data_IF_952432949548
#
_entry.id   IF_952432949548
#
_cell.length_a   1.000
_cell.length_b   1.000
_cell.length_c   1.000
_cell.angle_alpha   90.00
_cell.angle_beta   90.00
_cell.angle_gamma   90.00
#
_symmetry.space_group_name_H-M   'P 1'
#
loop_
_entity.id
_entity.type
_entity.pdbx_description
1 polymer ?
#
# COMPACT_ATOMS: atom_id res chain seq x y z
N UNK A 1 -60.14 60.33 8.69
CA UNK A 1 -58.92 61.16 8.29
C UNK A 1 -57.78 60.84 9.26
N UNK A 2 -57.00 60.03 9.02
CA UNK A 2 -55.86 59.90 10.14
C UNK A 2 -54.68 59.46 9.22
N UNK A 3 -54.18 59.81 9.30
CA UNK A 3 -52.59 59.57 8.06
C UNK A 3 -51.30 58.78 8.75
N UNK A 4 -51.45 57.36 8.95
CA UNK A 4 -49.95 56.72 9.28
C UNK A 4 -49.06 56.65 8.61
N UNK A 5 -48.25 57.19 8.98
CA UNK A 5 -46.33 57.04 9.05
C UNK A 5 -45.83 55.87 8.79
N UNK A 6 -45.47 55.30 7.94
CA UNK A 6 -44.84 54.37 7.67
C UNK A 6 -43.27 54.59 8.16
N UNK A 7 -42.86 53.95 9.37
CA UNK A 7 -41.21 53.84 9.66
C UNK A 7 -40.64 53.04 8.82
N UNK A 8 -39.82 53.06 8.30
CA UNK A 8 -39.03 51.99 6.93
C UNK A 8 -37.61 51.94 8.25
N UNK A 9 -37.74 51.15 9.14
CA UNK A 9 -36.20 50.27 9.87
C UNK A 9 -35.59 50.24 9.11
N UNK A 10 -34.55 50.96 8.31
CA UNK A 10 -33.14 50.51 7.61
C UNK A 10 -31.79 49.38 8.24
N UNK A 11 -32.12 48.23 8.32
CA UNK A 11 -30.79 47.56 9.43
C UNK A 11 -29.57 47.61 8.34
N UNK A 12 -28.54 48.48 8.93
CA UNK A 12 -27.60 47.83 8.68
C UNK A 12 -26.85 46.57 8.81
N UNK A 13 -26.98 46.08 7.95
CA UNK A 13 -25.79 44.61 8.22
C UNK A 13 -24.42 45.08 7.83
N UNK A 14 -23.82 45.38 8.95
CA UNK A 14 -21.99 45.53 9.40
C UNK A 14 -21.61 44.42 8.69
N UNK A 15 -20.86 43.98 7.42
CA UNK A 15 -20.10 42.83 7.39
C UNK A 15 -18.98 43.16 7.86
N UNK A 16 -18.27 42.29 9.03
CA UNK A 16 -16.63 42.20 9.90
C UNK A 16 -15.95 41.80 8.45
N UNK A 17 -15.50 42.09 7.51
CA UNK A 17 -14.55 41.39 6.66
C UNK A 17 -12.99 41.55 7.48
N UNK A 18 -12.78 40.54 8.65
CA UNK A 18 -11.58 40.26 9.00
C UNK A 18 -10.45 40.02 7.70
N UNK A 19 -10.12 41.44 7.44
CA UNK A 19 -8.43 40.90 6.74
C UNK A 19 -7.64 40.29 6.98
N UNK A 20 -7.30 38.91 7.13
CA UNK A 20 -6.45 38.39 7.15
C UNK A 20 -5.05 38.97 6.62
N UNK A 21 -3.58 38.99 7.13
CA UNK A 21 -2.86 39.27 6.39
C UNK A 21 -2.56 38.17 5.80
N UNK A 22 -1.83 38.59 4.72
CA UNK A 22 -1.22 37.89 3.62
C UNK A 22 -0.40 37.17 4.02
N UNK A 23 0.03 35.47 3.70
CA UNK A 23 0.83 35.03 4.34
C UNK A 23 2.03 34.86 3.76
N UNK A 24 2.62 36.03 3.37
CA UNK A 24 3.76 36.21 2.12
C UNK A 24 4.78 34.68 2.64
N UNK A 25 3.61 33.09 1.86
CA UNK A 25 5.13 32.32 2.45
C UNK A 25 6.34 32.97 0.63
N UNK A 26 7.28 33.78 1.02
CA UNK A 26 8.45 34.12 0.18
C UNK A 26 8.69 32.45 -0.54
N UNK A 27 8.54 32.81 -1.62
CA UNK A 27 8.93 30.99 -2.82
C UNK A 27 10.27 31.21 -2.61
N UNK A 28 11.19 32.42 -2.47
CA UNK A 28 12.54 32.48 -2.12
C UNK A 28 13.14 31.43 -0.95
N UNK A 29 12.07 31.27 0.16
CA UNK A 29 12.85 30.50 1.53
C UNK A 29 12.64 29.33 0.77
N UNK A 30 12.08 28.43 -0.13
CA UNK A 30 12.04 27.46 -0.27
C UNK A 30 13.20 26.64 -1.52
N UNK A 31 13.98 27.79 -2.04
CA UNK A 31 15.14 27.51 -2.90
C UNK A 31 16.02 27.22 -1.81
N UNK A 32 16.10 25.70 -1.47
CA UNK A 32 17.39 25.36 -0.59
C UNK A 32 18.69 25.04 -2.19
N UNK A 33 19.96 25.81 -1.91
CA UNK A 33 20.69 25.93 -3.04
C UNK A 33 21.49 24.34 -3.37
N UNK A 34 20.73 23.98 -4.38
CA UNK A 34 21.12 22.52 -5.05
C UNK A 34 22.10 22.96 -5.96
N UNK A 35 23.43 22.23 -5.12
CA UNK A 35 24.67 22.35 -6.03
C UNK A 35 24.95 21.74 -6.81
N UNK A 36 24.88 22.03 -8.22
CA UNK A 36 25.25 21.26 -9.34
C UNK A 36 24.04 20.76 -9.73
N UNK A 37 23.10 20.92 -9.63
CA UNK A 37 22.25 20.09 -10.33
C UNK A 37 21.30 21.23 -11.13
N UNK A 38 20.30 20.83 -11.98
CA UNK A 38 19.61 21.29 -13.16
C UNK A 38 18.58 22.45 -12.17
N UNK A 39 18.58 22.73 -11.15
CA UNK A 39 17.64 23.42 -10.09
C UNK A 39 16.17 23.94 -10.88
N UNK A 40 15.67 22.23 -11.07
CA UNK A 40 14.68 21.71 -10.78
C UNK A 40 13.75 21.76 -9.64
N UNK A 41 12.40 21.78 -9.54
CA UNK A 41 12.35 21.24 -8.06
C UNK A 41 12.91 21.91 -6.93
N UNK A 42 12.19 21.54 -5.72
CA UNK A 42 12.57 21.97 -3.97
C UNK A 42 12.21 20.57 -3.49
N UNK A 43 13.00 20.62 -2.80
CA UNK A 43 13.37 19.71 -1.15
C UNK A 43 11.58 19.34 -0.70
N UNK A 44 11.53 18.14 -1.09
CA UNK A 44 10.08 17.53 -0.34
C UNK A 44 10.16 18.08 1.03
N UNK A 45 8.68 18.55 1.60
CA UNK A 45 8.62 18.38 3.12
C UNK A 45 8.23 17.60 3.99
N UNK A 46 8.15 17.39 4.97
CA UNK A 46 8.04 16.48 5.80
C UNK A 46 7.08 15.27 5.50
N UNK A 47 5.76 16.61 5.47
CA UNK A 47 4.55 15.69 5.57
C UNK A 47 4.52 15.00 4.20
N UNK A 48 5.03 15.64 3.09
CA UNK A 48 4.89 15.44 1.28
C UNK A 48 5.96 13.97 1.54
N UNK A 49 6.73 13.68 2.36
CA UNK A 49 8.31 12.53 2.77
C UNK A 49 6.75 11.26 3.37
N UNK A 50 5.88 11.64 4.18
CA UNK A 50 5.38 10.94 5.16
C UNK A 50 4.29 10.33 4.50
N UNK A 51 3.91 10.99 3.37
CA UNK A 51 2.46 10.98 2.89
C UNK A 51 2.94 9.65 1.87
N UNK A 52 4.15 9.82 1.51
CA UNK A 52 4.78 8.68 0.57
C UNK A 52 5.12 7.66 1.07
N UNK A 53 5.97 7.28 2.33
CA UNK A 53 6.91 6.50 2.43
C UNK A 53 6.04 5.63 3.88
N UNK A 54 5.67 5.09 2.83
CA UNK A 54 4.54 4.01 3.85
C UNK A 54 4.74 2.54 2.68
N UNK A 55 6.47 1.84 2.58
CA UNK A 55 6.79 0.75 2.49
C UNK A 55 6.60 -0.07 3.69
N UNK A 56 6.62 -0.60 3.47
CA UNK A 56 7.32 -2.11 4.72
C UNK A 56 7.82 -3.01 3.89
N UNK A 57 8.78 -2.96 4.15
CA UNK A 57 10.12 -4.28 4.14
C UNK A 57 10.71 -5.26 4.51
N UNK A 58 11.24 -6.27 4.09
CA UNK A 58 11.41 -7.44 4.54
C UNK A 58 12.10 -7.57 5.75
N UNK A 59 12.69 -6.52 6.61
CA UNK A 59 13.48 -6.14 7.47
C UNK A 59 12.28 -5.85 8.71
N UNK A 60 11.29 -5.52 8.45
CA UNK A 60 10.02 -5.03 8.98
C UNK A 60 9.82 -3.92 9.07
N UNK A 61 10.99 -3.07 8.89
CA UNK A 61 10.94 -1.40 8.59
C UNK A 61 10.00 -0.70 7.71
N UNK A 62 9.44 -0.03 8.45
CA UNK A 62 8.04 0.75 7.81
C UNK A 62 6.75 0.07 8.48
N UNK A 63 6.97 -0.76 9.58
CA UNK A 63 5.73 -1.61 10.05
C UNK A 63 4.97 -0.04 10.97
N UNK A 64 4.01 -0.05 10.76
CA UNK A 64 3.10 0.74 11.28
C UNK A 64 3.14 0.33 13.08
N UNK A 65 2.75 1.01 14.10
CA UNK A 65 2.60 0.19 15.15
C UNK A 65 0.86 -0.09 15.01
N UNK A 66 0.81 -1.89 15.81
CA UNK A 66 -0.48 -2.42 15.47
C UNK A 66 -0.54 -3.67 15.48
N UNK A 67 -1.52 -4.75 15.62
CA UNK A 67 -1.70 -5.71 16.40
C UNK A 67 -2.56 -6.24 15.00
N UNK A 68 -3.21 -7.71 15.38
CA UNK A 68 -4.17 -8.42 14.74
C UNK A 68 -3.92 -9.65 14.73
N UNK A 69 -5.28 -10.72 14.61
CA UNK A 69 -5.41 -12.31 14.59
C UNK A 69 -5.84 -12.61 13.47
N UNK A 70 -5.54 -13.70 13.35
CA UNK A 70 -6.36 -14.77 12.25
C UNK A 70 -7.84 -14.50 12.30
N UNK A 71 -8.66 -14.74 13.42
CA UNK A 71 -9.36 -14.60 13.48
C UNK A 71 -10.49 -13.24 13.49
N UNK A 72 -9.74 -12.30 14.13
CA UNK A 72 -9.92 -10.77 13.85
C UNK A 72 -10.05 -10.23 12.36
N UNK A 73 -9.04 -10.89 11.45
CA UNK A 73 -8.95 -11.16 9.99
C UNK A 73 -10.36 -11.70 9.15
N UNK A 74 -10.23 -12.41 9.63
CA UNK A 74 -11.56 -13.44 9.29
C UNK A 74 -12.87 -12.47 8.93
N UNK A 75 -13.28 -11.98 10.12
CA UNK A 75 -14.57 -10.75 10.37
C UNK A 75 -14.14 -9.91 9.24
N UNK A 76 -13.07 -9.00 9.10
CA UNK A 76 -12.73 -7.95 8.13
C UNK A 76 -12.53 -8.15 6.90
N UNK A 77 -11.75 -9.74 6.66
CA UNK A 77 -12.09 -10.26 5.09
C UNK A 77 -13.46 -10.52 4.52
N UNK A 78 -14.33 -11.16 5.42
CA UNK A 78 -15.75 -11.52 5.19
C UNK A 78 -16.27 -10.22 4.38
N UNK A 79 -16.26 -9.05 5.17
CA UNK A 79 -16.95 -7.81 5.13
C UNK A 79 -16.22 -6.82 3.81
N UNK A 80 -14.59 -7.55 3.65
CA UNK A 80 -14.08 -6.01 2.91
C UNK A 80 -13.90 -6.93 1.50
N UNK A 81 -13.53 -7.97 1.42
CA UNK A 81 -12.54 -8.71 0.79
C UNK A 81 -13.16 -9.66 -0.02
N UNK A 82 -14.32 -10.66 0.63
CA UNK A 82 -14.55 -11.90 0.34
C UNK A 82 -15.43 -11.99 -1.02
N UNK A 83 -15.97 -11.27 -1.18
CA UNK A 83 -17.01 -10.37 -2.81
C UNK A 83 -15.53 -11.16 -3.86
N UNK A 84 -14.78 -10.11 -3.72
CA UNK A 84 -13.95 -10.63 -5.08
C UNK A 84 -13.17 -11.82 -5.15
N UNK A 85 -12.79 -12.22 -3.42
CA UNK A 85 -11.48 -13.14 -3.53
C UNK A 85 -11.87 -15.05 -3.12
N UNK A 86 -13.28 -14.29 -2.43
CA UNK A 86 -14.47 -16.14 -2.11
C UNK A 86 -14.10 -15.83 -1.02
N UNK A 87 -14.98 -16.69 0.07
CA UNK A 87 -14.95 -16.59 1.52
C UNK A 87 -13.63 -17.48 1.91
N UNK A 88 -12.99 -18.39 1.32
CA UNK A 88 -11.80 -19.24 1.25
C UNK A 88 -10.43 -18.42 0.34
N UNK A 89 -10.29 -17.15 0.07
CA UNK A 89 -9.57 -17.23 -0.65
C UNK A 89 -9.22 -17.40 -2.04
N UNK A 90 -10.57 -18.34 -2.34
CA UNK A 90 -10.30 -19.02 -3.74
C UNK A 90 -10.45 -18.33 -5.29
N UNK A 91 -10.59 -16.66 -4.68
CA UNK A 91 -11.09 -16.07 -6.17
C UNK A 91 -12.19 -16.26 -6.49
N UNK A 92 -13.37 -14.90 -7.39
CA UNK A 92 -14.14 -15.18 -7.87
C UNK A 92 -14.30 -14.38 -9.10
N UNK A 93 -14.62 -15.75 -10.61
CA UNK A 93 -14.22 -14.58 -11.93
C UNK A 93 -13.03 -14.15 -11.69
N UNK A 94 -13.15 -12.91 -12.74
CA UNK A 94 -11.20 -12.55 -12.82
C UNK A 94 -10.34 -12.52 -11.78
N UNK A 95 -11.21 -12.09 -10.48
CA UNK A 95 -10.47 -11.72 -8.97
C UNK A 95 -9.92 -13.07 -8.37
N UNK A 96 -8.11 -12.70 -7.93
CA UNK A 96 -6.89 -13.59 -7.70
C UNK A 96 -7.35 -13.98 -6.73
N UNK A 97 -7.21 -15.99 -7.10
CA UNK A 97 -6.99 -16.57 -5.25
C UNK A 97 -5.90 -16.14 -4.62
N UNK A 98 -6.15 -16.36 -3.35
CA UNK A 98 -4.96 -15.93 -2.17
C UNK A 98 -4.94 -16.68 -1.49
N UNK A 99 -5.09 -18.18 -2.11
CA UNK A 99 -4.71 -19.15 -0.93
C UNK A 99 -4.75 -20.85 -1.66
N UNK A 100 -3.78 -21.69 -0.94
CA UNK A 100 -3.66 -22.80 -1.92
C UNK A 100 -2.48 -22.72 -3.06
N UNK A 101 -2.20 -23.52 -3.82
CA UNK A 101 -0.95 -23.76 -5.02
C UNK A 101 -0.14 -24.20 -4.09
N UNK A 102 0.50 -24.62 -3.14
CA UNK A 102 1.18 -25.11 -2.46
C UNK A 102 2.00 -26.80 -3.55
N UNK A 103 3.42 -26.59 -3.73
CA UNK A 103 3.71 -27.49 -4.77
C UNK A 103 3.43 -27.33 -5.94
N UNK A 104 2.87 -26.66 -6.42
CA UNK A 104 2.52 -26.91 -7.91
C UNK A 104 3.19 -25.55 -8.97
N UNK A 105 4.37 -24.45 -8.09
CA UNK A 105 5.51 -24.36 -8.81
C UNK A 105 5.63 -24.69 -10.19
N UNK A 106 6.25 -26.19 -10.13
CA UNK A 106 7.09 -26.32 -10.99
C UNK A 106 5.92 -27.08 -12.08
N UNK A 107 4.44 -27.39 -11.84
CA UNK A 107 3.72 -27.48 -12.93
C UNK A 107 4.08 -26.62 -14.40
N UNK A 108 2.86 -27.13 -15.10
CA UNK A 108 3.07 -26.29 -16.41
C UNK A 108 1.87 -24.76 -16.57
N UNK A 109 1.11 -24.78 -15.51
CA UNK A 109 0.29 -24.05 -14.70
C UNK A 109 0.61 -24.17 -13.31
N UNK A 110 1.48 -23.13 -12.91
CA UNK A 110 1.55 -22.87 -11.39
C UNK A 110 0.70 -22.15 -11.02
N UNK A 111 -0.18 -22.43 -9.95
CA UNK A 111 -0.99 -21.32 -9.21
C UNK A 111 -0.23 -20.99 -8.07
N UNK A 112 0.35 -19.22 -8.07
CA UNK A 112 0.69 -18.93 -7.67
C UNK A 112 -0.01 -17.27 -6.46
N UNK A 113 0.06 -18.04 -5.43
CA UNK A 113 -0.92 -17.64 -4.24
C UNK A 113 -0.08 -16.50 -3.53
N UNK A 114 -0.66 -16.47 -2.23
CA UNK A 114 0.42 -15.60 -1.21
C UNK A 114 1.35 -17.01 -0.74
N UNK A 115 0.72 -17.85 0.21
CA UNK A 115 0.98 -19.02 0.52
C UNK A 115 2.24 -19.26 -0.34
N UNK A 116 1.85 -20.31 -1.54
CA UNK A 116 2.73 -20.89 -2.72
C UNK A 116 3.68 -20.07 -3.24
N UNK A 117 3.76 -18.68 -3.68
CA UNK A 117 4.77 -18.04 -4.38
C UNK A 117 5.50 -16.61 -3.77
N UNK A 118 4.50 -15.71 -2.77
CA UNK A 118 5.21 -14.84 -2.19
C UNK A 118 6.72 -15.56 -0.99
N UNK A 119 7.60 -14.22 -1.26
CA UNK A 119 8.52 -14.41 -0.59
C UNK A 119 8.82 -14.14 0.80
N UNK A 120 8.16 -13.50 1.18
CA UNK A 120 8.10 -12.18 2.60
C UNK A 120 6.38 -11.81 2.86
N UNK A 121 6.21 -11.73 4.08
CA UNK A 121 5.25 -11.52 4.46
C UNK A 121 5.04 -9.64 4.54
N UNK A 122 5.91 -9.35 4.41
CA UNK A 122 6.08 -7.53 4.16
C UNK A 122 5.55 -7.21 3.14
N UNK A 123 5.26 -8.06 2.33
CA UNK A 123 4.94 -7.70 0.86
C UNK A 123 3.36 -7.94 0.60
N UNK A 124 2.83 -9.28 1.84
CA UNK A 124 1.13 -9.19 2.05
C UNK A 124 1.01 -7.94 2.69
N UNK A 125 1.20 -7.71 3.97
CA UNK A 125 1.02 -6.06 4.68
C UNK A 125 0.85 -5.17 3.49
N UNK A 126 2.03 -4.55 2.85
CA UNK A 126 2.20 -4.11 2.12
C UNK A 126 1.54 -3.43 0.96
N UNK A 127 1.32 -4.93 0.07
CA UNK A 127 -0.07 -4.86 -0.70
C UNK A 127 -1.16 -4.59 -0.33
N UNK A 128 -2.03 -5.19 1.15
CA UNK A 128 -2.84 -4.75 1.27
C UNK A 128 -2.98 -3.56 2.06
N UNK A 129 -2.50 -2.94 2.77
CA UNK A 129 -2.44 -1.47 2.94
C UNK A 129 -2.19 -0.40 2.15
N UNK A 130 -1.73 -0.61 0.72
CA UNK A 130 -1.68 0.41 -0.01
C UNK A 130 -2.41 0.47 -0.80
N UNK A 131 -3.08 -0.92 -1.49
CA UNK A 131 -3.85 -1.31 -2.79
C UNK A 131 -4.97 -1.68 -2.25
N UNK A 132 -5.15 -2.24 -1.46
CA UNK A 132 -6.51 -3.33 -0.88
C UNK A 132 -7.49 -2.32 0.25
N UNK A 133 -9.00 -2.68 0.05
CA UNK A 133 -9.66 -3.04 -0.69
C UNK A 133 -9.78 -2.36 -2.08
N UNK A 134 -9.85 -3.20 -3.59
CA UNK A 134 -9.91 -2.23 -5.12
C UNK A 134 -10.90 -1.36 -4.85
N UNK A 135 -10.50 -0.43 -5.31
CA UNK A 135 -11.00 1.04 -5.96
C UNK A 135 -11.39 1.86 -3.94
N UNK A 136 -10.62 0.75 -2.49
CA UNK A 136 -11.21 1.54 -2.02
C UNK A 136 -9.81 2.04 -0.93
N UNK A 137 -8.43 1.87 -1.48
CA UNK A 137 -7.07 1.61 -1.46
C UNK A 137 -6.82 2.52 0.28
N UNK A 138 -5.76 2.05 0.64
CA UNK A 138 -5.42 3.03 1.97
C UNK A 138 -6.53 3.17 3.05
N UNK A 139 -8.01 2.45 3.28
CA UNK A 139 -9.07 2.54 3.99
C UNK A 139 -8.88 1.85 5.24
N UNK A 140 -8.00 0.62 5.20
CA UNK A 140 -8.16 0.07 6.11
C UNK A 140 -7.24 0.63 7.17
N UNK A 141 -7.17 0.72 8.75
CA UNK A 141 -6.71 0.97 9.64
C UNK A 141 -5.14 -0.01 10.00
N UNK A 142 -4.54 0.12 10.75
CA UNK A 142 -3.03 -0.43 10.53
C UNK A 142 -3.74 -1.96 11.43
N UNK A 143 -4.31 -2.04 12.69
CA UNK A 143 -4.45 -3.20 13.61
C UNK A 143 -5.46 -4.41 12.18
N UNK A 144 -6.13 -3.93 11.56
CA UNK A 144 -7.34 -4.15 10.50
C UNK A 144 -6.29 -4.67 9.39
N UNK A 145 -5.19 -4.38 8.78
CA UNK A 145 -4.12 -4.84 8.24
C UNK A 145 -3.57 -5.83 8.70
N UNK A 146 -3.08 -5.39 10.01
CA UNK A 146 -2.14 -7.27 10.26
C UNK A 146 -3.29 -8.04 10.81
N UNK A 147 -4.60 -7.81 11.39
CA UNK A 147 -5.26 -8.93 11.06
C UNK A 147 -5.93 -9.51 9.82
N UNK A 148 -5.82 -8.95 9.10
CA UNK A 148 -6.06 -9.53 7.52
C UNK A 148 -4.45 -10.23 6.55
N UNK A 149 -3.56 -10.08 7.22
CA UNK A 149 -2.62 -10.32 6.46
C UNK A 149 -2.21 -11.88 7.77
N UNK A 150 -2.22 -11.89 8.96
CA UNK A 150 -2.70 -13.14 10.10
C UNK A 150 -3.39 -13.81 9.11
N UNK A 151 -4.41 -13.22 9.00
CA UNK A 151 -6.34 -14.59 8.19
C UNK A 151 -5.50 -15.26 6.58
N UNK A 152 -4.92 -14.26 5.86
CA UNK A 152 -4.55 -14.55 4.94
C UNK A 152 -3.25 -15.76 4.80
N UNK A 153 -2.44 -15.31 6.26
CA UNK A 153 -1.51 -16.69 6.26
C UNK A 153 -1.81 -17.94 7.08
N UNK A 154 -3.18 -17.63 7.52
CA UNK A 154 -3.28 -18.89 8.08
C UNK A 154 -4.20 -19.89 6.91
N UNK A 155 -5.08 -18.88 6.21
CA UNK A 155 -5.44 -19.22 5.20
C UNK A 155 -4.78 -20.43 4.20
N UNK A 156 -2.96 -20.18 4.06
CA UNK A 156 -2.04 -20.69 3.54
C UNK A 156 -1.30 -21.85 5.03
N UNK A 157 -2.01 -22.06 5.68
CA UNK A 157 -1.11 -23.12 7.11
C UNK A 157 -0.07 -22.40 7.23
N UNK A 158 0.13 -20.93 6.96
CA UNK A 158 1.58 -20.60 7.59
C UNK A 158 1.12 -20.20 8.81
N UNK A 159 -0.01 -19.70 9.34
CA UNK A 159 -0.47 -19.16 10.78
C UNK A 159 -1.24 -20.60 11.60
N UNK A 160 -0.76 -21.23 11.89
CA UNK A 160 -1.41 -22.50 12.22
C UNK A 160 -2.97 -22.16 13.25
N UNK A 161 -2.39 -21.32 14.55
CA UNK A 161 -2.95 -20.83 15.71
C UNK A 161 -3.79 -19.65 14.96
N UNK A 162 -5.13 -19.32 15.19
CA UNK A 162 -6.57 -18.63 14.45
C UNK A 162 -5.79 -17.24 15.59
N UNK A 163 -5.74 -17.69 16.74
CA UNK A 163 -5.40 -16.71 18.17
C UNK A 163 -4.60 -16.07 18.00
N UNK A 164 -3.51 -16.61 17.28
CA UNK A 164 -1.49 -16.16 17.05
C UNK A 164 -2.20 -14.37 16.51
N UNK A 165 -1.57 -13.75 17.42
CA UNK A 165 -1.52 -12.29 17.66
C UNK A 165 0.26 -11.73 16.98
N UNK A 166 -0.47 -11.13 15.06
CA UNK A 166 0.86 -10.55 14.63
C UNK A 166 0.66 -9.18 14.77
N UNK A 167 2.10 -8.87 14.83
CA UNK A 167 2.50 -7.22 15.67
C UNK A 167 3.71 -6.82 15.06
N UNK A 168 4.33 -5.53 15.10
CA UNK A 168 5.15 -4.98 14.31
C UNK A 168 6.45 -6.10 15.24
N UNK A 169 6.31 -6.51 16.47
CA UNK A 169 7.84 -7.09 17.01
C UNK A 169 8.29 -8.54 16.05
N UNK A 170 7.01 -9.39 16.11
CA UNK A 170 6.82 -10.73 15.46
C UNK A 170 6.62 -10.95 14.35
N UNK A 171 6.19 -9.40 13.33
CA UNK A 171 6.37 -9.69 11.99
C UNK A 171 7.38 -10.64 11.25
N UNK A 172 8.63 -10.33 11.81
CA UNK A 172 9.81 -10.51 11.03
C UNK A 172 10.12 -12.41 11.02
N UNK A 173 9.29 -13.10 12.15
CA UNK A 173 9.61 -14.19 12.43
C UNK A 173 8.63 -14.86 11.66
N UNK A 174 7.76 -14.71 11.07
CA UNK A 174 6.98 -15.46 10.40
C UNK A 174 7.70 -15.48 8.90
N UNK A 175 7.99 -16.86 8.39
CA UNK A 175 8.97 -17.59 7.65
C UNK A 175 7.72 -17.96 6.59
N UNK A 176 7.87 -17.30 5.47
CA UNK A 176 7.02 -18.22 3.82
C UNK A 176 7.68 -18.93 3.21
N UNK A 177 6.75 -19.77 3.07
CA UNK A 177 7.38 -21.30 2.03
C UNK A 177 8.10 -20.94 0.69
N UNK A 178 8.25 -20.38 0.37
CA UNK A 178 9.04 -20.00 -1.16
C UNK A 178 10.34 -18.84 -0.44
N UNK A 179 10.19 -18.12 0.52
CA UNK A 179 11.57 -17.02 0.79
C UNK A 179 13.03 -17.82 -0.05
N UNK A 180 13.16 -19.22 0.46
CA UNK A 180 14.47 -19.58 -0.08
C UNK A 180 14.73 -19.72 -1.51
N UNK A 181 13.02 -19.46 -2.35
CA UNK A 181 13.50 -19.39 -4.11
C UNK A 181 13.76 -18.16 -4.68
N UNK A 182 13.61 -17.15 -3.65
CA UNK A 182 14.72 -15.72 -4.50
C UNK A 182 16.14 -15.69 -3.82
N UNK A 183 16.44 -15.08 -5.35
CA UNK A 183 17.97 -14.80 -5.19
C UNK A 183 18.14 -13.43 -5.60
N UNK A 184 19.41 -12.80 -5.10
CA UNK A 184 19.99 -11.63 -6.26
C UNK A 184 19.85 -11.61 -7.16
N UNK A 185 19.59 -10.40 -7.81
CA UNK A 185 19.54 -10.15 -9.07
C UNK A 185 21.21 -10.24 -9.97
N UNK A 186 21.42 -11.07 -10.41
CA UNK A 186 22.58 -11.58 -11.16
C UNK A 186 22.91 -11.31 -12.38
N UNK A 187 22.04 -10.76 -13.49
CA UNK A 187 21.83 -10.14 -14.67
C UNK A 187 23.04 -9.88 -15.36
N UNK A 188 23.80 -8.64 -14.61
CA UNK A 188 25.19 -8.19 -15.27
C UNK A 188 26.16 -9.57 -15.35
N UNK A 189 25.59 -9.93 -14.83
CA UNK A 189 26.78 -11.51 -14.83
C UNK A 189 26.41 -12.77 -15.80
N UNK A 190 25.17 -13.22 -15.12
CA UNK A 190 24.49 -14.48 -16.20
C UNK A 190 24.04 -14.20 -17.47
N UNK A 191 23.56 -12.35 -17.45
CA UNK A 191 22.79 -12.65 -19.14
C UNK A 191 23.78 -11.46 -19.82
N UNK A 192 25.09 -11.52 -19.35
CA UNK A 192 25.98 -10.63 -19.86
C UNK A 192 25.79 -11.16 -21.66
N UNK A 193 25.98 -12.16 -21.72
CA UNK A 193 26.27 -12.91 -23.09
C UNK A 193 25.26 -12.49 -24.29
N UNK A 194 24.07 -11.95 -23.56
CA UNK A 194 22.87 -11.58 -24.51
C UNK A 194 22.95 -10.16 -24.59
N UNK A 195 23.65 -9.31 -24.13
CA UNK A 195 23.78 -8.00 -24.38
C UNK A 195 24.80 -7.40 -25.12
N UNK A 196 23.99 -6.73 -25.98
CA UNK A 196 24.37 -6.60 -27.26
C UNK A 196 24.92 -4.69 -27.77
N UNK A 197 26.13 -4.76 -28.33
CA UNK A 197 26.69 -3.52 -28.56
C UNK A 197 25.85 -2.92 -29.17
N UNK A 198 25.56 -3.16 -30.21
CA UNK A 198 24.03 -2.84 -31.08
C UNK A 198 22.85 -3.05 -30.91
N UNK A 199 21.49 -2.35 -30.55
CA UNK A 199 20.47 -2.61 -30.36
C UNK A 199 20.23 -3.40 -32.00
N UNK A 200 19.64 -4.68 -31.91
CA UNK A 200 18.99 -5.03 -33.32
C UNK A 200 17.99 -3.80 -33.82
N UNK A 201 17.76 -3.51 -34.67
CA UNK A 201 16.50 -2.75 -35.29
C UNK A 201 15.97 -3.53 -36.63
N UNK A 202 16.44 -4.23 -36.72
CA UNK A 202 15.60 -5.47 -37.91
C UNK A 202 15.99 -6.57 -37.94
N UNK A 203 15.28 -7.71 -38.12
CA UNK A 203 15.32 -9.16 -38.16
C UNK A 203 16.40 -9.67 -36.60
N UNK A 204 15.48 -9.45 -35.35
CA UNK A 204 16.02 -9.57 -34.43
C UNK A 204 15.82 -10.90 -33.52
N UNK A 205 15.22 -11.39 -34.33
CA UNK A 205 15.04 -13.63 -33.81
C UNK A 205 16.22 -14.03 -34.49
N UNK A 206 16.50 -14.93 -33.33
CA UNK A 206 17.84 -15.53 -33.89
C UNK A 206 17.77 -16.72 -35.20
#
# INVERSE_FOLDING_TARGET
>A
MSRLAKLVLAGVVGVCVVAMPPVDVSAQQLAAKTSGKLGLGRPALPEEIKAWDTDVRADGKGLPAGKGTAKQGDEVFQEKCASCHGEFGQGVGRYPVLAGGLGTLKADRPDKTVGSFWPDVSTVFDYIKRAMPFGNAQSLTDDETYALTAYILSMNDIIKDENFELNEKNFSSVRMPNAGSFYGDDREVAEKHFWKKDPCMKDCRP
#
